data_IF_300914008113
#
_entry.id   IF_300914008113
#
_cell.length_a   1.000
_cell.length_b   1.000
_cell.length_c   1.000
_cell.angle_alpha   90.00
_cell.angle_beta   90.00
_cell.angle_gamma   90.00
#
_symmetry.space_group_name_H-M   'P 1'
#
loop_
_entity.id
_entity.type
_entity.pdbx_description
1 polymer ?
#
# COMPACT_ATOMS: atom_id res chain seq x y z
N UNK A 1 23.20 66.84 0.87
CA UNK A 1 23.43 65.69 1.33
C UNK A 1 22.35 64.71 2.03
N UNK A 2 21.79 63.72 1.56
CA UNK A 2 20.54 63.48 1.95
C UNK A 2 20.57 62.70 2.94
N UNK A 3 19.89 62.85 4.07
CA UNK A 3 20.09 61.96 5.41
C UNK A 3 19.64 60.61 5.52
N UNK A 4 20.31 59.91 5.68
CA UNK A 4 19.50 58.13 5.56
C UNK A 4 18.90 57.77 7.13
N UNK A 5 17.79 58.40 6.87
CA UNK A 5 16.40 58.04 8.04
C UNK A 5 16.60 56.24 8.39
N UNK A 6 17.53 55.51 8.35
CA UNK A 6 17.47 54.22 8.98
C UNK A 6 16.31 54.31 9.90
N UNK A 7 14.81 53.53 9.43
CA UNK A 7 13.90 53.26 9.83
C UNK A 7 14.12 51.96 10.79
N UNK A 8 14.70 51.70 11.90
CA UNK A 8 14.87 50.64 12.55
C UNK A 8 13.59 50.00 13.10
N UNK A 9 13.30 48.62 12.40
CA UNK A 9 11.63 48.12 13.65
C UNK A 9 11.62 48.76 14.31
N UNK A 10 11.05 48.86 14.97
CA UNK A 10 10.28 48.73 16.41
C UNK A 10 10.32 47.54 17.15
N UNK A 11 10.62 47.13 18.64
CA UNK A 11 10.38 45.63 18.73
C UNK A 11 9.00 45.34 18.68
N UNK A 12 8.30 45.85 18.55
CA UNK A 12 6.69 45.37 18.30
C UNK A 12 6.26 45.02 16.76
N UNK A 13 6.96 45.12 15.48
CA UNK A 13 7.12 45.50 14.27
C UNK A 13 8.52 43.98 14.22
N UNK A 14 9.57 44.03 14.91
CA UNK A 14 10.39 42.81 15.02
C UNK A 14 9.46 41.53 15.04
N UNK A 15 8.53 41.58 16.50
CA UNK A 15 7.83 40.57 17.02
C UNK A 15 6.52 40.42 15.83
N UNK A 16 5.77 40.95 15.54
CA UNK A 16 4.90 40.74 14.36
C UNK A 16 5.65 40.36 13.38
N UNK A 17 6.91 40.57 12.71
CA UNK A 17 7.18 40.04 11.73
C UNK A 17 8.01 38.49 12.11
N UNK A 18 8.43 38.21 13.12
CA UNK A 18 8.48 36.71 13.88
C UNK A 18 7.33 35.46 13.44
N UNK A 19 6.46 36.28 14.00
CA UNK A 19 4.63 35.95 13.93
C UNK A 19 4.48 34.97 12.81
N UNK A 20 4.60 36.47 11.78
CA UNK A 20 4.52 36.44 10.45
C UNK A 20 5.16 34.93 9.43
N UNK A 21 6.18 34.64 9.86
CA UNK A 21 7.37 33.94 9.90
C UNK A 21 7.14 32.68 10.16
N UNK A 22 6.81 32.30 11.56
CA UNK A 22 6.40 31.41 11.83
C UNK A 22 5.66 31.13 11.96
N UNK A 23 4.29 31.41 11.51
CA UNK A 23 2.97 31.25 10.81
C UNK A 23 3.62 30.06 9.52
N UNK A 24 3.66 31.14 8.48
CA UNK A 24 4.18 31.17 7.27
C UNK A 24 4.94 29.65 7.19
N UNK A 25 6.03 28.90 7.49
CA UNK A 25 6.82 28.01 8.20
C UNK A 25 6.03 27.01 8.51
N UNK A 26 5.23 27.24 9.45
CA UNK A 26 4.02 26.14 9.91
C UNK A 26 3.04 25.77 8.79
N UNK A 27 2.18 26.91 8.06
CA UNK A 27 1.51 26.67 7.18
C UNK A 27 2.54 26.42 6.32
N UNK A 28 3.92 25.97 5.25
CA UNK A 28 4.66 25.59 4.43
C UNK A 28 4.79 23.89 4.71
N UNK A 29 5.09 23.93 6.43
CA UNK A 29 5.29 22.32 6.93
C UNK A 29 4.13 21.42 6.78
N UNK A 30 2.58 22.44 6.67
CA UNK A 30 1.33 21.28 6.76
C UNK A 30 0.79 21.29 5.23
N UNK A 31 1.33 22.06 4.50
CA UNK A 31 0.90 22.03 2.49
C UNK A 31 2.08 21.03 2.12
N UNK A 32 3.33 21.15 2.90
CA UNK A 32 4.18 20.02 2.29
C UNK A 32 4.18 18.21 2.71
N UNK A 33 2.93 17.98 3.21
CA UNK A 33 2.62 16.48 3.88
C UNK A 33 1.88 16.38 2.15
N UNK A 34 2.40 16.56 1.38
CA UNK A 34 2.11 15.64 0.34
C UNK A 34 1.28 14.30 0.42
N UNK A 35 0.34 14.09 0.32
CA UNK A 35 -0.49 12.90 0.58
C UNK A 35 -0.05 11.80 -0.71
N UNK A 36 0.77 11.06 -0.33
CA UNK A 36 1.14 10.02 -1.34
C UNK A 36 0.26 8.81 -1.41
N UNK A 37 -0.58 8.92 -2.32
CA UNK A 37 -1.89 7.68 -3.14
C UNK A 37 -1.02 6.55 -2.74
N UNK A 38 -1.24 5.42 -2.17
CA UNK A 38 -0.51 4.29 -2.56
C UNK A 38 -1.81 3.18 -3.32
N UNK A 39 -2.18 2.80 -4.02
CA UNK A 39 -2.59 1.59 -4.49
C UNK A 39 -1.86 0.25 -4.34
N UNK A 40 -2.77 -0.72 -3.79
CA UNK A 40 -2.55 -1.86 -3.57
C UNK A 40 -2.92 -2.70 -4.84
N UNK A 41 -1.87 -3.49 -5.34
CA UNK A 41 -2.60 -4.24 -6.49
C UNK A 41 -2.03 -5.71 -6.19
N UNK A 42 -3.36 -6.66 -6.47
CA UNK A 42 -3.36 -8.16 -6.44
C UNK A 42 -3.37 -8.80 -7.60
N UNK A 43 -2.71 -9.76 -7.89
CA UNK A 43 -2.67 -10.52 -9.19
C UNK A 43 -2.65 -11.87 -8.77
N UNK A 44 -3.40 -13.02 -9.24
CA UNK A 44 -2.70 -14.12 -9.56
C UNK A 44 -2.29 -14.35 -10.95
N UNK A 45 -1.37 -15.34 -11.23
CA UNK A 45 -0.63 -15.36 -13.12
C UNK A 45 -0.33 -17.01 -12.66
N UNK A 46 -1.05 -17.62 -13.66
CA UNK A 46 -0.64 -18.60 -14.32
C UNK A 46 0.45 -18.85 -14.99
N UNK A 47 1.06 -20.02 -15.25
CA UNK A 47 2.30 -20.41 -16.66
C UNK A 47 1.30 -20.04 -17.86
N UNK A 48 0.24 -19.87 -18.05
CA UNK A 48 -0.84 -19.93 -19.49
C UNK A 48 -1.52 -18.42 -19.02
N UNK A 49 -1.82 -17.94 -18.31
CA UNK A 49 -2.13 -16.11 -17.83
C UNK A 49 -2.51 -15.71 -16.63
N UNK A 50 -2.65 -14.57 -16.80
CA UNK A 50 -2.51 -13.64 -16.35
C UNK A 50 -4.54 -13.58 -15.84
N UNK A 51 -4.58 -14.14 -14.46
CA UNK A 51 -6.09 -14.74 -13.88
C UNK A 51 -6.89 -13.14 -13.47
N UNK A 52 -6.09 -12.50 -12.45
CA UNK A 52 -7.09 -10.71 -12.41
C UNK A 52 -6.23 -10.04 -11.69
N UNK A 53 -6.09 -9.31 -12.08
CA UNK A 53 -5.46 -7.71 -11.34
C UNK A 53 -6.75 -7.26 -10.33
N UNK A 54 -6.45 -7.28 -8.98
CA UNK A 54 -7.93 -6.88 -8.11
C UNK A 54 -7.22 -5.40 -7.22
N UNK A 55 -7.62 -3.98 -7.33
CA UNK A 55 -7.37 -3.20 -6.99
C UNK A 55 -8.01 -3.57 -5.21
N UNK A 56 -7.08 -3.20 -4.24
CA UNK A 56 -7.77 -2.93 -3.18
C UNK A 56 -7.49 -2.14 -2.23
N UNK A 57 -8.36 -2.04 -1.02
CA UNK A 57 -7.34 -1.04 0.23
C UNK A 57 -6.47 -1.87 1.33
N UNK A 58 -6.56 -1.69 2.40
CA UNK A 58 -5.87 -2.45 3.28
C UNK A 58 -7.32 -3.82 3.29
N UNK A 59 -6.31 -4.96 3.39
CA UNK A 59 -6.96 -6.37 3.59
C UNK A 59 -6.51 -7.36 4.34
N UNK A 60 -8.06 -7.24 4.71
CA UNK A 60 -8.21 -8.59 6.34
C UNK A 60 -8.96 -9.77 5.58
N UNK A 61 -8.81 -11.11 6.75
CA UNK A 61 -8.83 -12.26 6.45
C UNK A 61 -9.97 -12.53 5.43
N UNK A 62 -11.20 -12.04 6.78
CA UNK A 62 -12.30 -12.17 5.50
C UNK A 62 -12.60 -11.73 3.98
N UNK A 63 -12.30 -10.25 3.93
CA UNK A 63 -11.45 -9.80 2.10
C UNK A 63 -10.64 -10.58 1.77
N UNK A 64 -10.15 -11.07 2.15
CA UNK A 64 -8.49 -11.93 1.56
C UNK A 64 -9.65 -13.00 0.99
N UNK A 65 -10.61 -13.67 1.81
CA UNK A 65 -11.41 -14.71 1.11
C UNK A 65 -11.96 -14.18 0.45
N UNK A 66 -13.18 -13.47 0.62
CA UNK A 66 -14.88 -13.00 -0.19
C UNK A 66 -14.34 -12.29 -1.16
N UNK A 67 -13.29 -11.91 -1.29
CA UNK A 67 -12.88 -11.03 -2.50
C UNK A 67 -11.92 -11.31 -3.32
N UNK A 68 -10.79 -11.75 -2.77
CA UNK A 68 -9.94 -12.31 -3.68
C UNK A 68 -9.71 -13.26 -3.97
N UNK A 69 -9.67 -14.52 -2.89
CA UNK A 69 -9.47 -15.77 -3.29
C UNK A 69 -10.77 -16.47 -4.05
N UNK A 70 -12.14 -16.34 -3.27
CA UNK A 70 -13.08 -16.45 -4.18
C UNK A 70 -13.00 -15.97 -5.69
N UNK A 71 -13.10 -15.03 -6.06
CA UNK A 71 -12.80 -14.35 -7.41
C UNK A 71 -11.80 -15.48 -8.61
N UNK A 72 -10.73 -15.06 -7.74
CA UNK A 72 -9.62 -16.38 -8.26
C UNK A 72 -10.26 -17.16 -8.63
N UNK A 73 -10.74 -18.36 -7.77
CA UNK A 73 -10.70 -19.46 -8.04
C UNK A 73 -11.69 -19.74 -8.95
N UNK A 74 -13.08 -19.06 -8.70
CA UNK A 74 -14.14 -19.08 -9.50
C UNK A 74 -13.56 -18.86 -11.31
N UNK A 75 -12.74 -18.50 -11.50
CA UNK A 75 -11.41 -18.46 -12.73
C UNK A 75 -10.84 -19.52 -13.50
N UNK A 76 -10.42 -20.57 -12.22
CA UNK A 76 -9.56 -21.14 -13.06
C UNK A 76 -10.70 -22.54 -13.41
N UNK A 77 -9.71 -23.03 -14.21
CA UNK A 77 -10.37 -24.24 -14.40
C UNK A 77 -9.92 -25.95 -13.54
N UNK A 78 -10.90 -26.82 -13.90
CA UNK A 78 -10.26 -27.81 -13.48
C UNK A 78 -9.33 -28.38 -13.12
N UNK A 79 -8.42 -28.58 -14.49
CA UNK A 79 -6.95 -29.26 -14.53
C UNK A 79 -6.14 -27.82 -13.58
N UNK A 80 -6.14 -26.35 -13.65
CA UNK A 80 -5.39 -25.80 -12.63
C UNK A 80 -5.92 -25.94 -11.10
N UNK A 81 -7.04 -26.29 -10.66
CA UNK A 81 -7.08 -26.49 -9.54
C UNK A 81 -7.02 -27.98 -8.72
N UNK A 82 -6.74 -29.09 -9.78
CA UNK A 82 -6.29 -30.09 -9.47
C UNK A 82 -4.97 -30.09 -9.38
N UNK A 83 -3.99 -30.29 -10.40
CA UNK A 83 -2.95 -30.20 -10.96
C UNK A 83 -1.88 -29.06 -10.47
N UNK A 84 -2.05 -27.85 -10.36
CA UNK A 84 -1.39 -26.96 -9.80
C UNK A 84 -1.04 -26.55 -8.40
N UNK A 85 0.00 -26.22 -8.10
CA UNK A 85 0.64 -25.68 -6.92
C UNK A 85 -0.20 -23.65 -6.57
N UNK A 86 -0.77 -23.70 -5.56
CA UNK A 86 -0.96 -22.36 -5.54
C UNK A 86 0.40 -21.75 -4.36
N UNK A 87 0.85 -20.87 -4.75
CA UNK A 87 1.60 -20.21 -4.11
C UNK A 87 1.64 -18.71 -3.72
N UNK A 88 1.45 -18.51 -2.45
CA UNK A 88 1.21 -17.14 -1.58
C UNK A 88 2.46 -17.01 -0.40
N UNK A 89 2.72 -15.19 -0.21
CA UNK A 89 3.54 -14.94 0.76
C UNK A 89 3.01 -15.36 2.03
N UNK A 90 4.00 -15.29 3.17
CA UNK A 90 3.72 -15.38 4.55
C UNK A 90 2.88 -14.07 5.41
N UNK A 91 2.23 -13.27 4.74
CA UNK A 91 1.79 -12.39 5.09
C UNK A 91 0.36 -13.46 5.99
N UNK A 92 -0.42 -12.16 7.28
CA UNK A 92 -0.33 -12.96 8.07
C UNK A 92 -2.18 -13.35 7.83
N UNK A 93 -2.79 -12.41 6.79
CA UNK A 93 -4.36 -12.40 6.55
C UNK A 93 -3.93 -13.75 5.49
N UNK A 94 -2.77 -14.30 4.42
CA UNK A 94 -2.79 -15.48 4.17
C UNK A 94 -2.50 -16.72 4.68
N UNK A 95 -2.03 -16.51 5.73
CA UNK A 95 -1.74 -17.76 7.37
C UNK A 95 -2.58 -18.40 7.84
N UNK A 96 -3.78 -17.25 8.17
CA UNK A 96 -4.66 -17.56 8.76
C UNK A 96 -5.74 -18.97 8.49
N UNK A 97 -5.88 -20.02 9.58
CA UNK A 97 -6.71 -21.11 9.45
C UNK A 97 -7.27 -21.05 8.68
N UNK A 98 -8.36 -19.78 8.88
CA UNK A 98 -9.27 -19.49 7.91
C UNK A 98 -9.51 -19.78 6.86
N UNK A 99 -8.21 -19.35 6.06
CA UNK A 99 -7.44 -18.67 5.07
C UNK A 99 -7.01 -20.24 4.17
N UNK A 100 -6.42 -20.85 4.94
CA UNK A 100 -5.46 -22.02 4.30
C UNK A 100 -6.20 -23.03 4.59
N UNK A 101 -7.35 -23.13 5.61
CA UNK A 101 -8.68 -24.43 5.26
C UNK A 101 -9.34 -24.26 3.81
N UNK A 102 -10.00 -22.80 3.39
CA UNK A 102 -10.61 -22.34 2.59
C UNK A 102 -10.05 -22.49 1.31
N UNK A 103 -9.01 -22.32 1.19
CA UNK A 103 -8.11 -22.91 0.32
C UNK A 103 -7.61 -24.41 -0.23
N UNK A 104 -7.59 -25.31 0.83
CA UNK A 104 -7.58 -27.16 1.23
C UNK A 104 -9.21 -27.20 0.41
N UNK A 105 -10.02 -26.26 0.68
CA UNK A 105 -11.26 -27.07 -0.31
C UNK A 105 -11.42 -26.93 -1.25
N UNK A 106 -10.45 -26.34 -2.42
CA UNK A 106 -10.33 -26.12 -3.30
C UNK A 106 -8.92 -27.18 -4.08
N UNK A 107 -7.88 -27.09 -3.96
CA UNK A 107 -6.56 -27.06 -3.98
C UNK A 107 -6.81 -28.54 -3.94
N UNK A 108 -6.33 -29.64 -4.61
CA UNK A 108 -6.26 -31.05 -4.62
C UNK A 108 -5.49 -31.18 -4.64
N UNK A 109 -3.65 -30.43 -5.11
CA UNK A 109 -2.48 -31.18 -4.82
C UNK A 109 -1.46 -30.09 -3.69
N UNK A 110 -1.56 -28.90 -3.29
CA UNK A 110 -1.48 -28.15 -2.58
C UNK A 110 -1.21 -26.78 -2.44
N UNK A 111 -0.78 -26.41 -1.43
CA UNK A 111 -0.41 -25.14 -0.80
C UNK A 111 0.61 -25.32 -0.49
N UNK A 112 1.45 -24.06 -1.42
CA UNK A 112 2.77 -23.34 -0.82
C UNK A 112 3.16 -21.96 -0.75
N UNK A 113 3.34 -21.93 0.98
CA UNK A 113 3.56 -20.85 1.56
C UNK A 113 4.58 -20.69 1.60
N UNK A 114 5.37 -19.13 0.69
CA UNK A 114 7.17 -18.79 1.26
C UNK A 114 6.44 -17.61 2.00
N UNK A 115 7.21 -17.92 3.13
CA UNK A 115 7.37 -17.34 4.82
C UNK A 115 8.62 -16.00 4.58
N UNK A 116 9.39 -15.83 3.19
CA UNK A 116 10.12 -14.58 3.36
C UNK A 116 9.27 -13.83 2.66
N UNK A 117 9.29 -12.24 2.48
CA UNK A 117 9.16 -11.16 1.69
C UNK A 117 9.82 -11.09 1.45
N UNK A 118 10.74 -10.99 0.08
CA UNK A 118 11.71 -9.50 -0.01
C UNK A 118 11.34 -8.53 -0.40
N UNK A 119 11.09 -7.57 0.50
CA UNK A 119 10.71 -6.31 0.32
C UNK A 119 11.35 -5.42 -1.25
N UNK A 120 11.21 -5.28 -2.47
CA UNK A 120 11.75 -4.79 -3.21
C UNK A 120 11.56 -3.02 -3.56
N UNK A 121 12.17 -2.68 -2.58
CA UNK A 121 11.73 -1.32 -2.98
C UNK A 121 12.11 -0.71 -4.13
N UNK A 122 11.20 -0.36 -4.72
CA UNK A 122 11.57 0.17 -6.59
C UNK A 122 11.48 1.40 -6.17
N UNK A 123 12.92 2.01 -6.08
CA UNK A 123 13.38 3.25 -6.53
C UNK A 123 12.82 3.83 -8.01
N UNK A 124 11.87 4.80 -8.39
CA UNK A 124 11.54 5.01 -9.35
C UNK A 124 12.68 6.37 -9.75
N UNK A 125 13.77 6.54 -10.17
CA UNK A 125 14.17 7.24 -10.52
C UNK A 125 13.81 8.39 -11.78
#
# INVERSE_FOLDING_TARGET
>A
MPQNIGVGLTDVEKTKRSEIHLRNINTHKREKKRRVYQTIVWAVISQHRIISPMFSGNINAARCRDEMLTSFLNQLDDDELVYDYFQQDGATAHTTGATIDFLAEFMTVGLLVIMHQTTMASYIL
#
